data_IF_413055990051
#
_entry.id   IF_413055990051
#
_cell.length_a   1.000
_cell.length_b   1.000
_cell.length_c   1.000
_cell.angle_alpha   90.00
_cell.angle_beta   90.00
_cell.angle_gamma   90.00
#
_symmetry.space_group_name_H-M   'P 1'
#
loop_
_entity.id
_entity.type
_entity.pdbx_description
1 polymer ?
#
# COMPACT_ATOMS: atom_id res chain seq x y z
N UNK A 1 -34.69 3.95 32.39
CA UNK A 1 -34.08 4.11 30.82
C UNK A 1 -33.49 5.15 30.13
N UNK A 2 -32.91 5.80 29.85
CA UNK A 2 -32.41 6.50 28.66
C UNK A 2 -32.07 5.72 27.34
N UNK A 3 -32.24 6.23 25.97
CA UNK A 3 -32.42 5.63 25.09
C UNK A 3 -30.43 5.83 24.89
N UNK A 4 -30.03 4.93 24.74
CA UNK A 4 -28.62 4.98 23.79
C UNK A 4 -28.42 5.72 22.46
N UNK A 5 -29.54 6.01 22.11
CA UNK A 5 -29.05 6.68 20.88
C UNK A 5 -28.16 8.45 20.77
N UNK A 6 -27.02 7.90 21.25
CA UNK A 6 -26.01 8.86 21.08
C UNK A 6 -25.83 9.60 20.06
N UNK A 7 -26.64 11.03 20.19
CA UNK A 7 -26.68 12.41 19.95
C UNK A 7 -25.15 12.97 19.60
N UNK A 8 -24.59 12.67 18.52
CA UNK A 8 -23.82 13.45 18.00
C UNK A 8 -24.25 14.38 17.30
N UNK A 9 -23.53 15.38 17.08
CA UNK A 9 -24.05 16.81 16.49
C UNK A 9 -24.00 16.70 15.12
N UNK A 10 -24.48 17.17 13.80
CA UNK A 10 -24.30 17.47 12.52
C UNK A 10 -23.39 18.10 12.12
N UNK A 11 -22.79 19.33 13.11
CA UNK A 11 -21.46 19.61 13.18
C UNK A 11 -20.20 18.51 12.99
N UNK A 12 -20.07 17.76 14.00
CA UNK A 12 -19.03 16.99 14.32
C UNK A 12 -18.84 16.27 13.02
N UNK A 13 -20.06 15.69 12.41
CA UNK A 13 -19.72 14.84 10.92
C UNK A 13 -19.55 15.82 9.76
N UNK A 14 -20.36 17.12 9.92
CA UNK A 14 -19.88 18.11 9.07
C UNK A 14 -17.96 18.27 9.23
N UNK A 15 -17.59 18.76 10.13
CA UNK A 15 -15.72 19.08 10.56
C UNK A 15 -15.55 17.30 10.24
N UNK A 16 -15.87 15.97 9.79
CA UNK A 16 -15.63 14.88 9.51
C UNK A 16 -15.34 15.14 7.88
N UNK A 17 -16.38 15.63 7.17
CA UNK A 17 -16.52 15.74 6.35
C UNK A 17 -15.37 16.50 5.50
N UNK A 18 -15.15 17.60 6.01
CA UNK A 18 -14.57 18.88 5.37
C UNK A 18 -12.73 18.45 5.45
N UNK A 19 -12.81 17.36 6.81
CA UNK A 19 -11.70 16.88 7.03
C UNK A 19 -11.09 15.88 6.22
N UNK A 20 -11.78 15.46 5.76
CA UNK A 20 -12.18 14.56 4.67
C UNK A 20 -11.79 15.13 2.61
N UNK A 21 -12.75 16.14 2.54
CA UNK A 21 -11.98 17.15 1.86
C UNK A 21 -10.45 17.51 1.94
N UNK A 22 -10.38 17.68 3.02
CA UNK A 22 -8.99 18.30 2.77
C UNK A 22 -7.82 17.51 3.22
N UNK A 23 -8.07 16.04 3.17
CA UNK A 23 -6.94 14.94 2.89
C UNK A 23 -6.85 14.51 1.41
N UNK A 24 -7.59 14.96 0.89
CA UNK A 24 -8.31 14.50 -0.62
C UNK A 24 -7.41 16.13 -1.77
N UNK A 25 -7.70 17.19 -0.81
CA UNK A 25 -7.57 18.24 -1.58
C UNK A 25 -5.48 18.24 -1.38
N UNK A 26 -5.24 17.70 -0.54
CA UNK A 26 -3.50 17.67 0.13
C UNK A 26 -2.92 16.92 -0.64
N UNK A 27 -4.01 14.93 -0.91
CA UNK A 27 -3.21 14.19 -1.57
C UNK A 27 -2.75 14.84 -3.23
N UNK A 28 -4.05 15.56 -3.88
CA UNK A 28 -4.21 16.25 -5.18
C UNK A 28 -2.79 17.20 -5.57
N UNK A 29 -2.61 17.86 -4.01
CA UNK A 29 -1.06 19.06 -3.75
C UNK A 29 -0.08 18.35 -4.39
N UNK A 30 -0.01 17.04 -4.05
CA UNK A 30 1.43 16.30 -3.10
C UNK A 30 1.39 15.54 -4.66
N UNK A 31 0.73 15.02 -5.61
CA UNK A 31 0.67 13.88 -6.53
C UNK A 31 1.88 14.22 -7.67
N UNK A 32 1.69 15.47 -8.04
CA UNK A 32 2.82 16.01 -9.19
C UNK A 32 4.81 15.74 -8.36
N UNK A 33 4.69 16.43 -7.32
CA UNK A 33 6.15 16.46 -6.71
C UNK A 33 6.39 15.18 -6.18
N UNK A 34 5.13 14.56 -5.99
CA UNK A 34 5.71 12.82 -5.53
C UNK A 34 6.57 12.12 -6.43
N UNK A 35 5.58 12.59 -7.90
CA UNK A 35 5.73 11.68 -9.44
C UNK A 35 6.86 12.05 -9.68
N UNK A 36 7.41 13.67 -9.60
CA UNK A 36 9.04 13.92 -9.60
C UNK A 36 9.70 13.72 -9.02
N UNK A 37 9.50 12.92 -7.92
CA UNK A 37 10.62 12.50 -7.00
C UNK A 37 10.98 11.17 -7.20
N UNK A 38 9.62 10.64 -7.22
CA UNK A 38 10.11 8.84 -7.74
C UNK A 38 10.11 8.74 -8.83
N UNK A 39 10.08 9.78 -9.98
CA UNK A 39 11.79 9.48 -11.17
C UNK A 39 12.93 10.18 -11.18
N UNK A 40 13.28 10.72 -9.77
CA UNK A 40 14.65 11.07 -9.74
C UNK A 40 15.23 10.27 -8.32
N UNK A 41 14.51 9.47 -7.71
CA UNK A 41 14.83 8.46 -6.46
C UNK A 41 15.03 7.28 -7.41
N UNK A 42 14.22 6.99 -8.97
CA UNK A 42 14.66 5.99 -9.90
C UNK A 42 15.82 6.66 -10.68
N UNK A 43 16.50 7.71 -11.25
CA UNK A 43 17.62 8.22 -12.17
C UNK A 43 18.58 7.44 -10.62
N UNK A 44 18.54 8.23 -9.31
CA UNK A 44 19.68 8.18 -8.53
C UNK A 44 20.14 6.88 -8.11
N UNK A 45 19.23 5.67 -8.08
CA UNK A 45 19.19 4.36 -7.54
C UNK A 45 20.29 3.80 -9.17
N UNK A 46 19.65 3.72 -10.00
CA UNK A 46 20.24 3.90 -11.36
C UNK A 46 21.73 4.63 -11.71
N UNK A 47 22.09 5.43 -11.83
CA UNK A 47 23.00 6.26 -11.43
C UNK A 47 24.44 5.53 -10.37
N UNK A 48 23.86 5.47 -9.05
CA UNK A 48 24.59 4.91 -8.01
C UNK A 48 25.08 3.25 -8.73
N UNK A 49 24.32 3.00 -9.25
CA UNK A 49 23.97 1.39 -9.62
C UNK A 49 25.31 0.74 -10.67
N UNK A 50 25.34 2.09 -12.04
CA UNK A 50 26.07 2.22 -13.04
C UNK A 50 27.24 2.90 -12.84
N UNK A 51 27.57 3.26 -12.17
CA UNK A 51 28.76 3.95 -10.94
C UNK A 51 29.65 2.99 -10.64
N UNK A 52 29.26 2.03 -10.27
CA UNK A 52 29.68 0.78 -9.44
C UNK A 52 30.18 -0.37 -10.56
N UNK A 53 29.73 -0.40 -11.24
CA UNK A 53 29.51 -1.03 -13.33
C UNK A 53 30.91 -0.78 -13.68
N UNK A 54 31.59 -1.47 -13.98
CA UNK A 54 33.06 -1.39 -14.81
C UNK A 54 32.27 -1.31 -16.11
N UNK A 55 32.64 -0.33 -16.76
CA UNK A 55 32.21 -0.44 -18.24
C UNK A 55 33.41 -0.86 -19.28
N UNK A 56 33.15 -1.53 -20.45
CA UNK A 56 31.36 -1.59 -21.08
C UNK A 56 30.93 -2.81 -20.49
N UNK A 57 29.63 -2.39 -19.70
CA UNK A 57 28.81 -3.75 -19.46
C UNK A 57 27.82 -4.50 -19.94
N UNK A 58 28.75 -5.21 -20.88
CA UNK A 58 27.81 -5.88 -21.93
C UNK A 58 27.49 -7.45 -21.19
N UNK A 59 26.58 -8.08 -21.12
CA UNK A 59 26.54 -9.42 -20.75
C UNK A 59 26.82 -10.42 -22.05
N UNK A 60 28.18 -10.86 -21.92
CA UNK A 60 28.39 -11.93 -22.99
C UNK A 60 27.88 -12.85 -23.06
N UNK A 61 27.18 -13.20 -22.78
CA UNK A 61 25.80 -14.23 -23.38
C UNK A 61 24.71 -13.88 -24.20
N UNK A 62 24.18 -12.34 -24.11
CA UNK A 62 23.08 -11.92 -25.10
C UNK A 62 23.52 -10.81 -25.74
N UNK A 63 24.56 -10.06 -25.60
CA UNK A 63 24.71 -8.81 -26.10
C UNK A 63 24.19 -7.71 -26.07
N UNK A 64 23.21 -7.68 -25.30
CA UNK A 64 22.03 -6.43 -24.72
C UNK A 64 22.63 -5.35 -24.05
N UNK A 65 22.68 -4.24 -24.22
CA UNK A 65 23.08 -3.02 -23.45
C UNK A 65 22.51 -3.21 -21.81
N UNK A 66 23.21 -3.33 -21.19
CA UNK A 66 22.77 -3.16 -19.75
C UNK A 66 21.57 -2.30 -19.30
N UNK A 67 20.49 -2.09 -18.71
CA UNK A 67 19.65 -2.06 -18.07
C UNK A 67 18.04 -1.78 -18.69
N UNK A 68 17.75 -3.77 -18.04
CA UNK A 68 16.48 -3.92 -17.88
C UNK A 68 15.07 -3.65 -18.68
N UNK A 69 14.66 -4.41 -19.40
CA UNK A 69 14.35 -5.34 -19.86
C UNK A 69 13.45 -5.93 -21.08
N UNK A 70 12.87 -6.86 -21.99
CA UNK A 70 12.08 -7.26 -22.83
C UNK A 70 12.26 -8.88 -23.30
N UNK A 71 10.46 -9.30 -23.41
CA UNK A 71 10.26 -10.12 -22.45
C UNK A 71 9.94 -11.22 -23.51
N UNK A 72 9.23 -12.41 -22.85
CA UNK A 72 8.20 -13.36 -23.16
C UNK A 72 9.21 -14.79 -24.00
N UNK A 73 9.58 -15.48 -22.86
CA UNK A 73 9.43 -17.29 -23.65
C UNK A 73 9.87 -17.31 -25.09
N UNK A 74 11.15 -17.47 -25.62
CA UNK A 74 11.15 -18.81 -26.28
C UNK A 74 12.52 -19.61 -25.86
N UNK A 75 12.97 -19.47 -24.54
CA UNK A 75 14.15 -20.50 -24.02
C UNK A 75 14.03 -21.10 -23.14
N UNK A 76 13.29 -20.44 -22.06
CA UNK A 76 12.90 -20.83 -20.61
C UNK A 76 12.44 -22.74 -20.84
N UNK A 77 12.02 -22.64 -21.41
CA UNK A 77 11.25 -24.33 -22.07
C UNK A 77 11.91 -25.74 -22.07
N UNK A 78 12.80 -26.48 -21.31
CA UNK A 78 12.39 -27.48 -20.91
C UNK A 78 12.02 -27.98 -19.75
N UNK A 79 10.58 -28.26 -19.49
CA UNK A 79 9.86 -28.57 -18.60
C UNK A 79 9.98 -28.79 -17.25
N UNK A 80 8.76 -28.57 -16.56
CA UNK A 80 8.84 -28.71 -15.09
C UNK A 80 7.56 -27.57 -14.68
N UNK A 81 7.09 -26.62 -15.03
CA UNK A 81 6.47 -25.82 -14.65
C UNK A 81 5.71 -26.11 -12.90
N UNK A 82 6.34 -25.79 -11.74
CA UNK A 82 5.47 -25.03 -10.88
C UNK A 82 6.28 -24.45 -9.83
N UNK A 83 5.05 -23.20 -9.11
CA UNK A 83 5.51 -22.32 -8.22
C UNK A 83 6.12 -21.21 -8.18
N UNK A 84 6.75 -20.83 -9.18
CA UNK A 84 8.41 -20.03 -9.31
C UNK A 84 8.65 -19.40 -10.84
N UNK A 85 9.49 -18.48 -11.22
CA UNK A 85 9.43 -17.00 -10.35
C UNK A 85 8.95 -16.81 -8.95
N UNK A 86 9.43 -16.57 -7.74
CA UNK A 86 9.31 -16.46 -6.83
C UNK A 86 9.81 -16.28 -5.61
N UNK A 87 10.75 -16.63 -4.91
CA UNK A 87 11.40 -17.84 -5.08
C UNK A 87 13.13 -17.26 -5.62
N UNK A 88 13.56 -16.35 -5.32
CA UNK A 88 14.84 -16.68 -5.69
C UNK A 88 15.67 -17.22 -4.75
N UNK A 89 16.09 -18.11 -5.30
CA UNK A 89 15.94 -20.07 -4.95
C UNK A 89 15.45 -19.93 -3.28
N UNK A 90 14.61 -21.48 -3.83
CA UNK A 90 14.14 -22.14 -3.12
C UNK A 90 15.11 -23.47 -2.52
N UNK A 91 15.41 -23.44 -1.23
CA UNK A 91 16.11 -24.95 -0.50
C UNK A 91 15.95 -26.31 -1.54
N UNK A 92 17.44 -26.24 -1.32
CA UNK A 92 18.27 -28.39 -1.77
C UNK A 92 17.95 -28.56 -3.27
N UNK A 93 18.37 -27.89 -4.31
CA UNK A 93 19.18 -28.25 -5.51
C UNK A 93 19.74 -27.55 -6.97
N UNK A 94 20.84 -27.40 -7.09
CA UNK A 94 22.00 -27.16 -7.86
C UNK A 94 21.53 -25.76 -8.31
N UNK A 95 22.88 -24.88 -8.02
CA UNK A 95 22.87 -23.56 -8.10
C UNK A 95 21.99 -23.05 -9.16
N UNK A 96 21.44 -22.17 -9.42
CA UNK A 96 20.78 -21.45 -10.42
C UNK A 96 21.52 -20.36 -10.74
N UNK A 97 22.09 -19.42 -12.23
CA UNK A 97 23.20 -18.86 -12.34
C UNK A 97 22.71 -17.62 -12.19
N UNK A 98 23.93 -16.69 -11.51
CA UNK A 98 23.34 -15.39 -11.20
C UNK A 98 23.35 -14.08 -12.58
N UNK A 99 22.87 -13.30 -12.62
CA UNK A 99 23.19 -12.06 -13.70
C UNK A 99 24.62 -11.99 -13.71
N UNK A 100 25.05 -11.75 -14.45
CA UNK A 100 26.46 -11.55 -14.69
C UNK A 100 27.52 -10.32 -13.78
N UNK A 101 26.62 -8.99 -13.89
CA UNK A 101 27.01 -8.26 -13.14
C UNK A 101 26.32 -7.56 -12.01
N UNK A 102 25.42 -8.90 -11.76
CA UNK A 102 24.87 -8.37 -10.23
C UNK A 102 24.03 -7.56 -10.21
N UNK A 103 23.87 -6.83 -11.32
CA UNK A 103 23.06 -5.38 -11.25
C UNK A 103 21.12 -5.55 -10.92
N UNK A 104 20.80 -6.43 -11.12
CA UNK A 104 19.47 -6.94 -10.21
C UNK A 104 19.65 -6.49 -8.66
N UNK A 105 20.54 -7.13 -8.02
CA UNK A 105 20.85 -7.19 -6.72
C UNK A 105 21.81 -5.97 -6.33
N UNK A 106 22.23 -4.89 -7.16
CA UNK A 106 22.88 -4.25 -7.24
C UNK A 106 21.91 -2.55 -6.58
N UNK A 107 20.81 -3.05 -7.58
CA UNK A 107 19.40 -2.03 -7.57
C UNK A 107 18.46 -2.16 -6.68
N UNK A 108 18.48 -3.87 -5.89
CA UNK A 108 17.61 -3.90 -4.32
C UNK A 108 18.82 -3.74 -3.68
N UNK A 109 20.03 -3.82 -3.32
CA UNK A 109 20.90 -3.57 -2.58
C UNK A 109 20.51 -2.14 -2.02
N UNK A 110 20.60 -0.91 -2.78
CA UNK A 110 20.63 0.72 -2.93
C UNK A 110 19.43 0.70 -2.67
N UNK A 111 17.60 0.31 -3.20
CA UNK A 111 16.55 0.45 -2.80
C UNK A 111 16.76 -0.14 -1.28
N UNK A 112 16.97 -0.58 -0.53
CA UNK A 112 17.16 -1.53 0.68
C UNK A 112 18.09 -0.06 1.68
N UNK A 113 19.39 0.77 0.97
CA UNK A 113 20.34 1.39 1.42
C UNK A 113 19.50 2.51 1.75
N UNK A 114 18.32 2.88 0.44
CA UNK A 114 17.48 4.08 0.15
C UNK A 114 16.92 3.88 1.48
N UNK A 115 16.01 2.99 1.50
CA UNK A 115 15.30 2.63 2.69
C UNK A 115 15.35 3.27 3.87
N UNK A 116 14.44 3.67 4.44
CA UNK A 116 15.05 4.38 6.02
C UNK A 116 15.34 3.04 7.08
N UNK A 117 14.50 2.37 6.85
CA UNK A 117 14.31 0.79 7.47
C UNK A 117 15.17 0.42 7.47
N UNK A 118 15.73 -0.28 6.18
CA UNK A 118 16.16 -1.26 5.52
C UNK A 118 15.10 -2.38 4.93
N UNK A 119 13.66 -2.66 5.15
CA UNK A 119 12.61 -3.36 4.90
C UNK A 119 11.88 -2.17 3.90
N UNK A 120 12.55 -3.03 2.24
CA UNK A 120 10.74 -2.78 1.76
C UNK A 120 10.29 -3.43 1.47
N UNK A 121 8.95 -2.84 1.07
CA UNK A 121 7.42 -4.06 0.70
C UNK A 121 7.77 -4.01 -0.82
N UNK A 122 8.64 -5.47 -0.72
CA UNK A 122 8.72 -5.53 -2.09
C UNK A 122 7.67 -6.57 -3.04
N UNK A 123 6.54 -7.17 -2.35
CA UNK A 123 5.29 -7.65 -2.11
C UNK A 123 4.32 -6.52 -3.40
N UNK A 124 4.80 -4.94 -3.07
CA UNK A 124 4.30 -4.27 -3.63
C UNK A 124 5.04 -3.62 -5.24
N UNK A 125 5.57 -4.87 -5.65
CA UNK A 125 6.53 -4.00 -6.36
C UNK A 125 6.57 -5.42 -7.96
N UNK A 126 6.75 -4.96 -8.62
CA UNK A 126 7.50 -5.91 -9.89
C UNK A 126 8.73 -5.69 -10.59
N UNK A 127 10.00 -6.14 -9.74
CA UNK A 127 11.58 -6.06 -10.52
C UNK A 127 12.03 -5.97 -11.88
N UNK A 128 11.15 -6.82 -12.96
CA UNK A 128 10.51 -6.97 -13.98
C UNK A 128 10.40 -5.18 -15.14
N UNK A 129 10.30 -4.35 -13.93
CA UNK A 129 9.34 -3.03 -14.58
C UNK A 129 10.48 -1.79 -13.44
N UNK A 130 11.06 -2.64 -13.50
CA UNK A 130 12.38 -1.25 -12.54
C UNK A 130 13.31 -0.59 -13.29
N UNK A 131 13.19 -0.70 -14.66
CA UNK A 131 13.96 0.32 -15.41
C UNK A 131 12.87 1.29 -15.96
N UNK A 132 11.79 0.91 -16.68
CA UNK A 132 10.79 1.33 -17.26
C UNK A 132 10.07 2.06 -16.28
N UNK A 133 9.69 1.67 -15.05
CA UNK A 133 8.84 2.18 -14.62
C UNK A 133 9.74 2.66 -13.23
N UNK A 134 9.54 3.76 -13.16
CA UNK A 134 10.00 4.60 -11.75
C UNK A 134 8.90 4.37 -10.06
N UNK A 135 8.10 4.09 -11.04
CA UNK A 135 6.66 4.12 -9.90
C UNK A 135 7.05 3.16 -9.16
N UNK A 136 6.97 1.73 -10.06
CA UNK A 136 7.67 0.49 -8.99
C UNK A 136 8.57 0.36 -8.20
N UNK A 137 9.55 1.30 -8.44
CA UNK A 137 10.70 1.59 -7.59
C UNK A 137 9.96 2.30 -6.57
N UNK A 138 9.23 3.03 -5.94
CA UNK A 138 9.14 4.02 -5.46
C UNK A 138 7.81 3.11 -4.21
N UNK A 139 7.30 2.46 -4.79
CA UNK A 139 6.65 1.47 -4.12
C UNK A 139 6.97 0.14 -2.98
N UNK A 140 8.39 0.10 -3.16
CA UNK A 140 8.73 -0.51 -2.36
C UNK A 140 9.39 0.09 -0.98
N UNK A 141 8.77 1.33 -0.97
CA UNK A 141 8.78 2.29 0.00
C UNK A 141 7.39 2.45 0.68
N UNK A 142 6.54 2.27 -0.09
CA UNK A 142 4.43 1.97 0.73
C UNK A 142 4.53 0.99 1.45
N UNK A 143 3.42 0.87 2.52
CA UNK A 143 3.73 -0.23 3.27
C UNK A 143 3.44 -1.21 2.97
N UNK A 144 3.51 -2.14 3.40
CA UNK A 144 3.55 -3.69 3.11
C UNK A 144 2.07 -4.10 2.18
N UNK A 145 0.63 -3.74 3.06
CA UNK A 145 -0.10 -3.63 2.48
C UNK A 145 -0.99 -2.85 1.37
N UNK A 146 -1.83 -3.33 0.49
CA UNK A 146 -2.96 -2.30 -0.15
C UNK A 146 -2.42 -2.07 -1.53
N UNK A 147 -1.22 -1.82 -2.03
CA UNK A 147 -0.34 -1.07 -2.84
C UNK A 147 0.12 -1.63 -3.76
N UNK A 148 0.16 -3.33 -4.29
CA UNK A 148 0.28 -3.97 -5.20
C UNK A 148 -0.28 -3.56 -6.13
N UNK A 149 -1.66 -3.67 -6.16
CA UNK A 149 -1.95 -3.45 -7.45
C UNK A 149 -2.36 -2.00 -8.07
N UNK A 150 -1.71 -0.96 -7.32
CA UNK A 150 -1.48 0.83 -7.25
C UNK A 150 -0.65 0.94 -8.81
N UNK A 151 -1.46 0.83 -10.10
CA UNK A 151 -0.36 1.54 -11.27
C UNK A 151 0.46 2.95 -11.28
N UNK A 152 -0.26 3.59 -10.39
CA UNK A 152 0.12 5.47 -10.51
C UNK A 152 0.43 5.94 -9.15
N UNK A 153 0.67 7.18 -8.88
CA UNK A 153 0.60 7.76 -7.76
C UNK A 153 -0.91 7.98 -7.19
N UNK A 154 -1.38 8.39 -8.68
CA UNK A 154 -2.81 9.17 -8.76
C UNK A 154 -3.78 7.92 -7.86
N UNK A 155 -3.44 6.86 -8.68
CA UNK A 155 -3.97 5.79 -7.74
C UNK A 155 -3.82 4.94 -6.48
N UNK A 156 -2.96 6.33 -5.69
CA UNK A 156 -2.52 6.21 -4.52
C UNK A 156 -3.12 6.95 -3.27
N UNK A 157 -3.53 6.38 -2.53
CA UNK A 157 -3.95 7.34 -1.49
C UNK A 157 -3.02 8.01 -0.35
N UNK A 158 -3.38 9.41 0.42
CA UNK A 158 -2.69 10.35 0.56
C UNK A 158 -1.86 9.52 1.53
N UNK A 159 -2.13 7.98 2.62
CA UNK A 159 -1.00 7.67 3.19
C UNK A 159 -0.29 6.97 2.52
N UNK A 160 -0.28 6.13 1.61
CA UNK A 160 0.96 5.86 0.34
C UNK A 160 1.94 7.07 0.38
N UNK A 161 1.15 7.79 -0.27
CA UNK A 161 2.05 9.38 -0.92
C UNK A 161 2.81 9.99 0.19
N UNK A 162 2.25 9.90 1.09
CA UNK A 162 3.20 10.51 2.98
C UNK A 162 4.25 9.73 3.34
N UNK A 163 3.89 8.22 2.94
CA UNK A 163 5.03 6.79 3.39
C UNK A 163 5.80 7.23 2.56
N UNK A 164 5.49 6.97 0.99
CA UNK A 164 6.71 6.81 -0.22
C UNK A 164 7.72 7.93 0.81
N UNK A 165 7.41 9.12 0.74
CA UNK A 165 8.38 10.22 1.27
C UNK A 165 9.14 9.90 2.66
N UNK A 166 8.17 9.32 3.82
CA UNK A 166 8.35 9.20 5.01
C UNK A 166 9.71 7.90 5.38
N UNK A 167 9.37 6.91 4.03
CA UNK A 167 10.48 5.60 4.02
C UNK A 167 11.67 5.95 3.52
N UNK A 168 11.28 6.89 2.55
CA UNK A 168 12.98 7.17 1.53
C UNK A 168 13.62 8.28 2.02
N UNK A 169 14.86 7.71 2.05
CA UNK A 169 16.16 8.44 2.66
C UNK A 169 16.18 9.92 1.78
N UNK A 170 15.98 10.04 0.77
CA UNK A 170 15.60 10.89 -0.55
C UNK A 170 15.31 11.87 0.10
N UNK A 171 14.27 12.06 0.83
CA UNK A 171 13.66 12.85 1.61
C UNK A 171 14.05 13.61 3.01
N UNK A 172 14.64 12.95 3.68
CA UNK A 172 15.16 13.34 4.84
C UNK A 172 16.12 14.78 4.77
N UNK A 173 16.32 15.22 3.54
CA UNK A 173 16.83 16.52 4.13
C UNK A 173 16.35 17.59 2.71
N UNK A 174 14.82 17.49 2.14
CA UNK A 174 14.16 17.83 1.50
C UNK A 174 13.07 18.69 2.07
N UNK A 175 12.26 18.48 3.17
CA UNK A 175 11.64 19.03 4.15
C UNK A 175 12.41 19.77 4.77
N UNK A 176 11.50 20.80 6.10
CA UNK A 176 12.33 21.61 6.96
C UNK A 176 12.51 21.27 8.01
N UNK A 177 11.24 20.02 8.10
CA UNK A 177 11.54 19.23 9.26
C UNK A 177 11.80 17.90 9.63
N UNK A 178 13.57 17.63 9.50
CA UNK A 178 13.99 16.63 9.52
C UNK A 178 13.04 15.20 10.10
N UNK A 179 13.16 14.39 9.46
CA UNK A 179 11.73 13.10 10.30
C UNK A 179 12.89 12.24 11.29
N UNK A 180 12.38 12.77 12.25
CA UNK A 180 12.27 12.36 13.33
C UNK A 180 13.60 11.14 13.60
N UNK A 181 14.84 11.61 14.66
CA UNK A 181 16.12 10.55 14.08
C UNK A 181 15.82 9.81 15.53
N UNK A 182 14.95 9.45 16.47
CA UNK A 182 15.00 9.05 17.58
C UNK A 182 13.36 9.22 18.33
N UNK A 183 13.04 8.16 19.30
CA UNK A 183 11.44 7.52 19.99
C UNK A 183 11.23 8.97 20.57
N UNK A 184 12.13 9.89 20.95
CA UNK A 184 12.18 10.84 21.91
C UNK A 184 11.92 12.24 21.03
N UNK A 185 12.01 12.42 19.82
CA UNK A 185 12.00 13.40 19.10
C UNK A 185 10.25 13.63 18.96
N UNK A 186 10.13 15.30 18.57
CA UNK A 186 8.18 15.52 18.62
C UNK A 186 8.17 14.73 16.83
N UNK A 187 7.00 14.28 16.80
CA UNK A 187 6.26 14.28 15.36
C UNK A 187 6.97 15.12 13.94
N UNK A 188 7.94 14.75 13.18
CA UNK A 188 8.04 15.69 12.31
C UNK A 188 6.23 15.74 11.40
N UNK A 189 6.55 16.76 10.34
CA UNK A 189 5.24 17.23 10.11
C UNK A 189 4.69 16.57 9.11
N UNK A 190 5.66 15.04 8.20
CA UNK A 190 5.12 13.95 7.51
C UNK A 190 4.59 13.20 8.56
N UNK A 191 4.99 13.06 9.69
CA UNK A 191 4.58 11.91 10.52
C UNK A 191 3.24 12.29 10.84
N UNK A 192 2.81 13.47 11.28
CA UNK A 192 1.46 14.43 11.81
C UNK A 192 0.51 14.20 10.45
N UNK A 193 0.49 14.78 9.30
CA UNK A 193 -0.07 14.38 7.68
C UNK A 193 -0.61 12.94 7.73
N UNK A 194 0.43 12.06 7.62
CA UNK A 194 -0.02 10.28 7.45
C UNK A 194 -0.84 10.05 8.97
N UNK A 195 -0.72 10.29 10.15
CA UNK A 195 -1.41 10.00 11.48
C UNK A 195 -3.02 10.82 11.27
N UNK A 196 -2.85 11.84 10.78
CA UNK A 196 -3.83 12.77 10.25
C UNK A 196 -4.64 12.19 8.83
N UNK A 197 -4.00 11.53 8.15
CA UNK A 197 -5.03 10.74 6.77
C UNK A 197 -5.24 9.30 7.31
N UNK A 198 -4.61 8.44 8.41
CA UNK A 198 -5.14 7.80 9.39
C UNK A 198 -6.70 7.79 9.85
N UNK A 199 -6.44 8.94 11.07
CA UNK A 199 -7.71 9.19 11.81
C UNK A 199 -9.08 9.64 11.13
N UNK A 200 -8.77 10.65 9.43
CA UNK A 200 -9.80 10.60 8.67
C UNK A 200 -10.26 9.51 8.05
N UNK A 201 -9.84 8.73 7.51
CA UNK A 201 -10.08 7.60 6.52
C UNK A 201 -10.29 6.20 6.99
N UNK A 202 -10.31 6.14 8.63
CA UNK A 202 -10.26 5.35 9.07
C UNK A 202 -11.02 5.48 10.50
N UNK A 203 -11.60 6.33 10.77
CA UNK A 203 -12.56 6.93 12.13
C UNK A 203 -13.37 5.83 11.74
N UNK A 204 -13.78 4.60 12.23
CA UNK A 204 -15.33 3.86 12.74
C UNK A 204 -16.47 5.20 13.15
N UNK A 205 -16.38 6.27 13.54
CA UNK A 205 -17.15 7.41 14.27
C UNK A 205 -17.44 8.48 12.74
N UNK A 206 -16.33 8.40 12.23
CA UNK A 206 -17.05 9.45 11.41
C UNK A 206 -16.91 11.09 11.91
N UNK A 207 -16.76 11.60 12.85
CA UNK A 207 -16.20 12.43 13.53
C UNK A 207 -14.95 13.32 14.19
N UNK A 208 -15.26 14.40 13.96
CA UNK A 208 -14.39 15.05 14.60
C UNK A 208 -14.90 16.56 15.44
N UNK A 209 -13.79 17.09 16.33
CA UNK A 209 -14.01 18.16 16.92
C UNK A 209 -13.87 19.36 16.21
N UNK A 210 -14.34 20.45 16.21
CA UNK A 210 -13.86 21.93 15.87
C UNK A 210 -12.22 21.82 16.05
N UNK A 211 -11.67 21.96 17.39
CA UNK A 211 -9.98 21.55 17.47
C UNK A 211 -9.19 20.94 16.51
N UNK A 212 -9.71 19.17 16.38
CA UNK A 212 -9.06 18.95 15.14
C UNK A 212 -9.50 18.88 14.25
N UNK A 213 -10.30 19.70 13.84
CA UNK A 213 -10.32 19.80 12.14
C UNK A 213 -9.09 21.50 11.56
N UNK A 214 -9.12 22.28 12.86
CA UNK A 214 -8.23 23.40 13.05
C UNK A 214 -6.46 22.89 13.16
N UNK A 215 -6.43 21.62 13.84
CA UNK A 215 -5.13 21.18 13.44
C UNK A 215 -5.09 20.26 12.34
N UNK A 216 -5.67 19.75 12.00
CA UNK A 216 -5.93 19.16 10.49
C UNK A 216 -5.44 20.21 9.44
N UNK A 217 -6.24 21.44 9.23
CA UNK A 217 -6.14 22.45 8.09
C UNK A 217 -5.07 23.22 8.10
N UNK A 218 -4.56 23.24 9.65
CA UNK A 218 -2.94 23.69 9.93
C UNK A 218 -1.70 22.94 9.52
N UNK A 219 -2.04 21.32 9.62
CA UNK A 219 -0.91 20.71 9.51
C UNK A 219 -0.48 20.42 8.05
N UNK A 220 -1.80 20.63 7.59
CA UNK A 220 -2.28 19.87 5.78
C UNK A 220 -1.69 21.07 5.22
N UNK A 221 -1.75 23.08 5.57
CA UNK A 221 -1.36 23.66 4.77
C UNK A 221 -0.20 23.67 5.10
N UNK A 222 0.30 23.49 6.59
CA UNK A 222 1.63 23.95 6.66
C UNK A 222 2.78 22.20 5.89
N UNK A 223 2.03 21.57 5.60
CA UNK A 223 3.01 20.48 4.84
C UNK A 223 3.46 20.90 3.40
N UNK A 224 1.82 21.22 2.67
CA UNK A 224 1.86 21.91 1.44
C UNK A 224 2.67 23.34 1.14
N UNK A 225 2.84 24.15 2.23
CA UNK A 225 3.73 25.20 2.37
C UNK A 225 5.06 24.86 2.60
N UNK A 226 5.59 23.90 2.27
CA UNK A 226 7.15 23.84 3.40
C UNK A 226 8.17 24.63 2.86
N UNK A 227 9.02 25.17 2.85
CA UNK A 227 9.77 26.16 2.47
C UNK A 227 11.02 25.46 1.55
N UNK A 228 10.97 24.21 1.97
CA UNK A 228 12.17 24.10 1.26
C UNK A 228 12.04 23.00 0.12
N UNK A 229 10.75 22.71 -0.26
CA UNK A 229 10.27 21.38 -0.93
C UNK A 229 8.64 22.19 -2.08
N UNK A 230 7.85 22.47 -1.57
CA UNK A 230 6.41 22.91 -1.69
C UNK A 230 6.18 24.05 -1.99
N UNK A 231 6.83 24.68 -1.23
CA UNK A 231 6.11 26.47 -1.60
C UNK A 231 6.84 26.95 -3.14
N UNK A 232 7.12 26.67 -3.55
CA UNK A 232 7.41 26.63 -5.42
C UNK A 232 6.77 25.68 -5.76
N UNK A 233 6.08 24.94 -5.86
CA UNK A 233 5.87 23.77 -6.37
C UNK A 233 3.87 24.12 -6.61
N UNK A 234 3.32 24.59 -8.13
CA UNK A 234 1.94 24.77 -8.32
C UNK A 234 0.65 23.85 -7.64
N UNK A 235 0.78 22.64 -7.72
CA UNK A 235 -0.32 22.12 -7.44
C UNK A 235 -0.11 22.29 -6.12
N UNK A 236 0.19 22.26 -5.42
CA UNK A 236 0.83 22.66 -3.46
C UNK A 236 0.26 23.88 -3.46
N UNK A 237 0.72 25.17 -4.15
CA UNK A 237 -0.15 26.32 -3.62
C UNK A 237 -1.37 26.65 -3.58
N UNK A 238 -1.94 25.50 -5.02
CA UNK A 238 -3.40 25.94 -5.46
C UNK A 238 -4.05 24.49 -4.62
N UNK A 239 -3.74 23.79 -4.04
CA UNK A 239 -4.43 23.15 -2.74
C UNK A 239 -4.39 23.95 -1.60
N UNK A 240 -3.24 24.61 -0.85
CA UNK A 240 -3.48 25.37 -0.41
C UNK A 240 -4.53 26.37 -0.04
N UNK A 241 -5.07 27.33 -1.08
CA UNK A 241 -5.74 28.29 -1.63
C UNK A 241 -6.92 27.31 -1.35
N UNK A 242 -7.11 26.14 -2.01
CA UNK A 242 -8.38 25.39 -1.91
C UNK A 242 -8.44 25.18 -0.01
N UNK A 243 -7.98 24.40 0.62
CA UNK A 243 -7.80 24.40 1.83
C UNK A 243 -8.17 25.78 2.80
N UNK A 244 -7.98 26.79 2.31
CA UNK A 244 -7.90 27.96 2.82
C UNK A 244 -9.44 28.34 2.40
N UNK A 245 -9.87 28.19 1.47
CA UNK A 245 -11.41 28.22 1.32
C UNK A 245 -12.27 27.73 1.76
N UNK A 246 -11.92 25.97 1.59
CA UNK A 246 -12.61 25.29 2.17
C UNK A 246 -12.47 25.49 3.97
N UNK A 247 -11.55 25.52 4.82
CA UNK A 247 -11.63 26.32 5.87
C UNK A 247 -12.47 27.57 6.56
N UNK A 248 -12.93 28.07 5.62
CA UNK A 248 -13.09 29.84 5.73
C UNK A 248 -15.02 29.23 5.34
N UNK A 249 -14.85 28.63 4.23
CA UNK A 249 -16.64 28.66 3.48
C UNK A 249 -17.32 27.98 4.60
N UNK A 250 -18.82 27.71 4.18
CA UNK A 250 -19.41 26.52 4.69
C UNK A 250 -19.45 25.47 3.86
N UNK A 251 -19.72 24.46 4.42
CA UNK A 251 -19.42 23.43 3.79
C UNK A 251 -20.42 23.08 2.22
N UNK A 252 -19.82 23.87 1.56
CA UNK A 252 -20.67 23.84 0.30
C UNK A 252 -20.39 22.71 -0.49
N UNK A 253 -20.78 21.18 -0.53
CA UNK A 253 -19.96 20.50 -1.32
C UNK A 253 -20.32 20.31 -2.79
N UNK A 254 -19.79 20.87 -3.69
CA UNK A 254 -20.08 20.95 -5.22
C UNK A 254 -20.65 19.52 -5.82
N UNK A 255 -21.11 19.61 -6.89
CA UNK A 255 -21.57 18.26 -7.72
C UNK A 255 -20.22 17.33 -8.03
N UNK A 256 -19.06 18.35 -8.42
CA UNK A 256 -18.03 17.44 -8.21
C UNK A 256 -17.46 16.83 -7.08
N UNK A 257 -17.36 17.60 -6.10
CA UNK A 257 -17.35 16.88 -4.20
C UNK A 257 -18.02 15.65 -4.13
N UNK A 258 -19.24 15.58 -4.77
CA UNK A 258 -20.33 14.84 -4.81
C UNK A 258 -20.07 13.57 -5.11
N UNK A 259 -19.57 13.84 -6.01
CA UNK A 259 -19.22 12.24 -7.37
C UNK A 259 -17.89 12.17 -6.78
N UNK A 260 -17.13 12.62 -6.16
CA UNK A 260 -15.91 12.27 -5.77
C UNK A 260 -15.90 11.44 -4.14
N UNK A 261 -16.98 11.87 -3.55
CA UNK A 261 -17.31 11.24 -2.22
C UNK A 261 -17.99 9.86 -2.06
N UNK A 262 -19.07 10.17 -3.46
CA UNK A 262 -19.75 8.94 -4.17
C UNK A 262 -19.11 7.52 -4.71
N UNK A 263 -17.81 8.18 -5.27
CA UNK A 263 -16.63 7.24 -5.94
C UNK A 263 -16.16 6.08 -5.27
N UNK A 264 -15.87 7.12 -3.80
CA UNK A 264 -14.67 6.67 -2.73
C UNK A 264 -15.77 5.92 -1.60
N UNK A 265 -17.11 6.06 -1.54
CA UNK A 265 -18.15 5.06 -1.24
C UNK A 265 -18.31 3.51 -1.90
N UNK A 266 -18.74 3.83 -3.02
CA UNK A 266 -18.27 2.55 -3.90
C UNK A 266 -17.04 1.72 -4.13
N UNK A 267 -15.79 2.43 -4.17
CA UNK A 267 -14.99 1.42 -4.35
C UNK A 267 -14.70 1.14 -2.61
N UNK A 268 -15.40 1.63 -1.64
CA UNK A 268 -15.36 0.73 -0.30
C UNK A 268 -16.57 -0.38 -0.39
N UNK A 269 -17.49 0.09 -0.98
CA UNK A 269 -18.89 -1.35 -1.31
C UNK A 269 -18.10 -2.24 -1.62
N UNK A 270 -17.35 -2.35 -2.85
CA UNK A 270 -16.53 -3.25 -4.00
C UNK A 270 -15.90 -3.98 -2.71
N UNK A 271 -15.27 -3.60 -1.79
CA UNK A 271 -14.57 -3.61 -0.91
C UNK A 271 -14.68 -4.83 0.16
N UNK A 272 -16.00 -4.37 0.63
CA UNK A 272 -16.74 -5.13 1.24
C UNK A 272 -17.72 -6.00 1.07
N UNK A 273 -18.49 -6.30 -0.60
CA UNK A 273 -18.36 -7.10 -0.93
C UNK A 273 -17.62 -8.46 -1.35
N UNK A 274 -16.11 -7.73 -1.81
CA UNK A 274 -14.97 -8.92 -2.14
C UNK A 274 -14.88 -9.69 -0.75
N UNK A 275 -14.94 -8.90 0.67
CA UNK A 275 -15.08 -9.33 1.83
C UNK A 275 -15.67 -10.63 2.12
N UNK A 276 -17.03 -10.09 2.38
CA UNK A 276 -18.14 -11.00 2.30
C UNK A 276 -18.12 -11.95 0.72
N UNK A 277 -17.68 -12.28 0.03
CA UNK A 277 -17.52 -13.38 -0.93
C UNK A 277 -16.48 -14.46 -0.43
N UNK A 278 -15.41 -13.52 -0.06
CA UNK A 278 -13.98 -14.80 0.66
C UNK A 278 -14.92 -15.62 1.75
N UNK A 279 -15.37 -14.22 2.67
CA UNK A 279 -16.31 -14.92 3.74
C UNK A 279 -17.20 -15.58 3.51
N UNK A 280 -17.90 -15.75 2.88
CA UNK A 280 -18.91 -16.87 2.42
C UNK A 280 -18.17 -18.27 1.64
N UNK A 281 -17.24 -18.11 0.84
CA UNK A 281 -16.42 -19.34 0.50
C UNK A 281 -15.53 -19.85 1.55
N UNK A 282 -15.39 -19.06 2.53
CA UNK A 282 -14.59 -19.73 3.95
C UNK A 282 -15.50 -20.64 4.50
N UNK A 283 -16.93 -19.90 4.78
CA UNK A 283 -18.20 -20.82 5.53
C UNK A 283 -18.05 -21.73 4.68
N UNK A 284 -18.60 -21.78 3.38
CA UNK A 284 -18.82 -23.22 3.11
C UNK A 284 -18.28 -24.01 2.85
N UNK A 285 -16.46 -23.99 2.78
CA UNK A 285 -15.51 -25.05 2.95
C UNK A 285 -15.63 -25.72 4.43
N UNK A 286 -16.21 -24.86 5.28
CA UNK A 286 -16.43 -25.28 6.56
C UNK A 286 -17.40 -26.09 7.20
N UNK A 287 -18.36 -25.70 6.25
CA UNK A 287 -20.05 -26.23 6.33
C UNK A 287 -19.94 -27.67 5.38
N UNK A 288 -19.07 -27.47 4.68
CA UNK A 288 -18.85 -28.75 3.73
C UNK A 288 -17.77 -30.02 4.65
N UNK A 289 -16.99 -29.34 5.27
CA UNK A 289 -16.16 -30.09 6.11
C UNK A 289 -16.58 -31.22 7.80
N UNK A 290 -17.49 -29.98 8.31
CA UNK A 290 -18.59 -30.60 9.28
C UNK A 290 -19.67 -31.57 8.55
N UNK A 291 -20.38 -31.47 7.49
CA UNK A 291 -21.12 -32.41 6.83
C UNK A 291 -20.11 -33.58 6.94
N UNK A 292 -19.48 -33.63 6.22
CA UNK A 292 -18.21 -35.27 5.76
C UNK A 292 -18.07 -35.85 6.98
N UNK A 293 -18.04 -34.92 8.38
CA UNK A 293 -17.21 -35.02 9.57
C UNK A 293 -18.70 -36.29 10.07
N UNK A 294 -19.77 -35.48 9.98
CA UNK A 294 -21.08 -36.05 10.39
C UNK A 294 -21.44 -37.43 9.91
N UNK A 295 -21.45 -37.12 8.24
CA UNK A 295 -21.84 -38.36 7.43
C UNK A 295 -20.95 -39.64 8.29
N UNK A 296 -19.35 -39.31 8.52
CA UNK A 296 -18.33 -40.37 8.77
C UNK A 296 -19.07 -40.87 10.23
N UNK A 297 -19.10 -39.61 11.46
CA UNK A 297 -19.64 -40.31 12.66
C UNK A 297 -20.74 -41.02 12.59
N UNK A 298 -22.32 -40.71 11.40
CA UNK A 298 -23.16 -41.58 11.43
C UNK A 298 -22.63 -42.98 11.01
N UNK A 299 -21.99 -43.13 10.07
CA UNK A 299 -21.80 -44.69 9.58
C UNK A 299 -20.60 -45.17 10.40
N UNK A 300 -20.21 -44.85 10.81
CA UNK A 300 -19.23 -45.34 12.39
C UNK A 300 -20.29 -45.55 13.51
N UNK A 301 -21.10 -44.84 13.96
CA UNK A 301 -22.77 -45.64 14.55
C UNK A 301 -23.16 -46.79 14.13
N UNK A 302 -23.62 -46.48 12.78
CA UNK A 302 -24.37 -48.14 12.51
C UNK A 302 -23.72 -49.30 12.55
N UNK A 303 -22.73 -48.82 11.90
CA UNK A 303 -21.76 -50.14 12.01
C UNK A 303 -21.28 -50.50 13.51
N UNK A 304 -21.18 -49.72 14.71
CA UNK A 304 -21.57 -50.45 15.75
C UNK A 304 -22.64 -50.49 16.53
N UNK A 305 -24.04 -50.07 16.08
CA UNK A 305 -24.75 -50.94 16.29
C UNK A 305 -25.81 -52.34 15.52
N UNK A 306 -24.94 -52.25 14.26
CA UNK A 306 -25.02 -54.06 13.53
C UNK A 306 -24.07 -55.17 14.04
N UNK A 307 -22.98 -54.90 14.47
CA UNK A 307 -22.02 -55.30 15.39
C UNK A 307 -22.46 -55.88 16.78
N UNK A 308 -23.06 -54.71 17.67
CA UNK A 308 -24.08 -55.40 18.87
C UNK A 308 -24.96 -56.34 18.58
N UNK A 309 -25.73 -56.08 17.26
CA UNK A 309 -26.99 -56.78 17.06
C UNK A 309 -26.68 -57.90 16.81
N UNK A 310 -25.02 -58.65 15.94
CA UNK A 310 -24.49 -59.49 15.40
C UNK A 310 -24.17 -60.31 17.04
N UNK A 311 -23.75 -59.54 17.61
CA UNK A 311 -23.21 -60.23 18.99
C UNK A 311 -24.26 -60.40 20.05
N UNK A 312 -25.32 -59.70 19.93
CA UNK A 312 -26.42 -60.50 20.90
C UNK A 312 -27.39 -61.85 19.84
N UNK A 313 -27.30 -61.74 18.40
CA UNK A 313 -27.70 -63.08 17.69
C UNK A 313 -26.74 -64.19 18.13
N UNK A 314 -25.11 -64.22 18.47
CA UNK A 314 -24.31 -65.34 18.51
C UNK A 314 -24.68 -66.01 19.97
N UNK A 315 -25.29 -65.24 20.88
CA UNK A 315 -25.13 -65.55 22.10
C UNK A 315 -26.38 -66.18 22.47
N UNK A 316 -27.58 -66.53 21.71
CA UNK A 316 -29.13 -67.03 21.91
C UNK A 316 -28.65 -68.81 21.23
#
# INVERSE_FOLDING_TARGET
MASLADVFTEKERTNWLKAWLAVDIAKSGLEQFAENEAKSVHINIYNNVLSSVPAPAVCNLCNTANLLQCPTQGICNKRGAKSACTAMHDTAAKQPRPCPDNVCNKVLNEIEKQHKYAIPSWKNTTATLWASTPWQIAKAYLPPDGYSGKSSIQDTDFNGIISFMMNCKHFNTKFSFPIAAGKNSPPCLLTKARDIGRIVRHSSQCKLTDADLQDIFKTLTNLLSDPTCLAQDVASQEAVKKLAKLQNDGLKITTEEMIHLLLAVDEKLKTVDTIAEKTLAEIRIHTDKCKRELDEHTERRKLALDRERDYEQSCE
#
